data_IF_203357822205
#
_entry.id   IF_203357822205
#
_cell.length_a   1.000
_cell.length_b   1.000
_cell.length_c   1.000
_cell.angle_alpha   90.00
_cell.angle_beta   90.00
_cell.angle_gamma   90.00
#
_symmetry.space_group_name_H-M   'P 1'
#
loop_
_entity.id
_entity.type
_entity.pdbx_description
1 polymer ?
#
# COMPACT_ATOMS: atom_id res chain seq x y z
N UNK A 1 18.07 -5.78 -8.47
CA UNK A 1 19.14 -4.83 -8.94
C UNK A 1 17.90 -3.83 -9.95
N UNK A 2 18.49 -2.74 -9.50
CA UNK A 2 17.51 -1.62 -10.91
C UNK A 2 18.89 -0.59 -11.71
N UNK A 3 20.10 -0.12 -10.74
CA UNK A 3 20.66 0.05 -11.60
C UNK A 3 22.59 -0.20 -10.81
N UNK A 4 23.34 -0.03 -11.49
CA UNK A 4 24.31 0.30 -10.61
C UNK A 4 25.19 1.17 -11.55
N UNK A 5 25.88 2.27 -11.15
CA UNK A 5 27.01 3.15 -11.75
C UNK A 5 28.47 3.52 -10.35
N UNK A 6 29.16 3.33 -10.96
CA UNK A 6 30.75 3.09 -10.73
C UNK A 6 31.42 4.63 -11.26
N UNK A 7 32.13 5.05 -10.09
CA UNK A 7 32.52 6.83 -10.68
C UNK A 7 34.55 5.98 -10.10
N UNK A 8 34.88 5.59 -11.24
CA UNK A 8 36.34 5.38 -11.23
C UNK A 8 37.60 6.85 -10.71
N UNK A 9 37.05 7.31 -10.94
CA UNK A 9 37.47 9.01 -10.60
C UNK A 9 37.85 9.09 -9.22
N UNK A 10 36.66 9.00 -8.03
CA UNK A 10 36.42 9.11 -6.77
C UNK A 10 36.39 7.17 -6.17
N UNK A 11 36.64 6.60 -6.66
CA UNK A 11 36.69 5.09 -6.84
C UNK A 11 34.95 4.93 -5.73
N UNK A 12 33.99 5.36 -6.34
CA UNK A 12 32.55 5.38 -5.74
C UNK A 12 31.76 4.11 -6.47
N UNK A 13 30.94 3.07 -5.62
CA UNK A 13 29.99 2.36 -6.28
C UNK A 13 28.73 2.66 -5.83
N UNK A 14 27.51 2.84 -6.59
CA UNK A 14 26.31 3.46 -6.41
C UNK A 14 25.49 2.21 -6.80
N UNK A 15 25.11 1.84 -6.14
CA UNK A 15 24.05 0.19 -6.07
C UNK A 15 22.55 1.01 -5.96
N UNK A 16 21.29 0.96 -6.88
CA UNK A 16 19.83 1.39 -6.59
C UNK A 16 19.88 -0.93 -6.52
N UNK A 17 18.89 -0.50 -5.50
CA UNK A 17 18.58 -1.77 -5.33
C UNK A 17 16.70 -1.70 -5.37
N UNK A 18 15.75 -2.68 -5.86
CA UNK A 18 14.26 -2.59 -5.34
C UNK A 18 14.01 -4.26 -4.88
N UNK A 19 12.99 -4.34 -3.85
CA UNK A 19 12.46 -5.56 -3.15
C UNK A 19 11.64 -6.02 -4.23
N UNK A 20 11.42 -7.56 -3.86
CA UNK A 20 10.53 -8.55 -4.89
C UNK A 20 8.94 -7.50 -5.60
N UNK A 21 8.53 -6.85 -4.98
CA UNK A 21 7.90 -6.09 -5.15
C UNK A 21 7.78 -5.21 -6.43
N UNK A 22 8.83 -4.86 -6.71
CA UNK A 22 9.37 -4.04 -8.19
C UNK A 22 8.86 -5.01 -9.56
N UNK A 23 9.07 -6.63 -9.25
CA UNK A 23 8.31 -7.35 -10.25
C UNK A 23 7.19 -7.25 -10.90
N UNK A 24 5.69 -6.48 -9.88
CA UNK A 24 4.85 -6.53 -10.06
C UNK A 24 4.82 -5.02 -10.68
N UNK A 25 5.33 -4.37 -10.70
CA UNK A 25 5.76 -3.18 -11.85
C UNK A 25 6.58 -3.57 -13.17
N UNK A 26 7.76 -4.42 -13.01
CA UNK A 26 8.07 -4.46 -14.41
C UNK A 26 7.32 -5.78 -15.29
N UNK A 27 6.80 -6.71 -14.59
CA UNK A 27 6.45 -7.99 -15.69
C UNK A 27 5.07 -6.99 -16.03
N UNK A 28 4.75 -6.93 -17.53
CA UNK A 28 3.63 -6.83 -18.02
C UNK A 28 3.16 -8.51 -18.65
N UNK A 29 2.25 -8.83 -19.01
CA UNK A 29 1.81 -10.13 -19.12
C UNK A 29 2.22 -10.06 -20.43
N UNK A 30 3.27 -11.28 -20.64
CA UNK A 30 4.07 -11.57 -22.25
C UNK A 30 3.74 -12.28 -23.14
N UNK A 31 1.95 -13.27 -22.40
CA UNK A 31 1.94 -14.13 -23.19
C UNK A 31 1.39 -13.76 -24.79
N UNK A 32 0.86 -15.05 -25.22
CA UNK A 32 -0.24 -14.73 -26.87
C UNK A 32 -1.35 -14.13 -26.45
N UNK A 33 -1.77 -14.44 -25.32
CA UNK A 33 -3.11 -15.08 -25.14
C UNK A 33 -3.49 -13.60 -23.74
N UNK A 34 -4.67 -13.20 -23.66
CA UNK A 34 -4.93 -12.83 -22.23
C UNK A 34 -5.16 -13.76 -21.18
N UNK A 35 -4.61 -13.66 -20.13
CA UNK A 35 -5.23 -14.46 -19.11
C UNK A 35 -6.43 -14.36 -18.27
N UNK A 36 -7.25 -15.12 -18.32
CA UNK A 36 -8.74 -15.61 -18.71
C UNK A 36 -9.45 -16.55 -17.29
N UNK A 37 -9.10 -16.61 -16.97
CA UNK A 37 -9.68 -17.59 -15.59
C UNK A 37 -11.16 -18.06 -15.27
N UNK A 38 -11.64 -16.77 -16.10
CA UNK A 38 -12.93 -16.81 -15.63
C UNK A 38 -13.34 -16.70 -14.27
N UNK A 39 -14.05 -17.12 -13.56
CA UNK A 39 -14.72 -16.71 -12.40
C UNK A 39 -13.66 -17.70 -11.10
N UNK A 40 -12.55 -17.12 -10.22
CA UNK A 40 -12.07 -17.92 -9.34
C UNK A 40 -11.25 -17.08 -8.43
N UNK A 41 -11.34 -17.65 -7.50
CA UNK A 41 -10.95 -17.18 -5.79
C UNK A 41 -10.04 -16.18 -6.08
N UNK A 42 -9.87 -14.96 -4.88
CA UNK A 42 -9.07 -14.00 -4.79
C UNK A 42 -7.74 -14.55 -5.05
N UNK A 43 -7.28 -15.19 -3.85
CA UNK A 43 -6.12 -15.54 -3.41
C UNK A 43 -5.68 -16.72 -4.42
N UNK A 44 -6.44 -17.77 -4.90
CA UNK A 44 -5.30 -18.49 -6.28
C UNK A 44 -5.18 -17.42 -7.61
N UNK A 45 -5.78 -16.64 -7.13
CA UNK A 45 -5.76 -15.68 -8.72
C UNK A 45 -4.38 -14.98 -8.09
N UNK A 46 -4.10 -14.40 -7.55
CA UNK A 46 -2.99 -13.74 -6.47
C UNK A 46 -1.85 -14.58 -6.97
N UNK A 47 -2.12 -15.96 -6.33
CA UNK A 47 -0.97 -16.92 -6.44
C UNK A 47 -0.93 -17.34 -7.99
N UNK A 48 -1.58 -17.66 -8.96
CA UNK A 48 -1.50 -17.61 -10.16
C UNK A 48 -0.50 -16.60 -10.91
N UNK A 49 -0.95 -15.26 -10.15
CA UNK A 49 0.22 -14.08 -10.93
C UNK A 49 1.70 -14.24 -10.15
N UNK A 50 1.85 -14.20 -8.92
CA UNK A 50 3.13 -14.95 -8.08
C UNK A 50 3.93 -15.70 -8.86
N UNK A 51 3.16 -17.17 -9.07
CA UNK A 51 3.92 -17.69 -9.89
C UNK A 51 4.51 -17.61 -11.33
N UNK A 52 3.96 -16.28 -11.86
CA UNK A 52 4.30 -16.37 -13.12
C UNK A 52 5.42 -15.51 -13.45
N UNK A 53 5.46 -14.84 -11.97
CA UNK A 53 6.71 -14.05 -11.74
C UNK A 53 8.31 -14.43 -11.48
N UNK A 54 7.87 -15.94 -11.29
CA UNK A 54 9.11 -16.74 -10.67
C UNK A 54 9.10 -16.69 -9.11
N UNK A 55 8.11 -16.32 -8.75
CA UNK A 55 7.53 -16.24 -7.05
C UNK A 55 6.71 -17.19 -6.46
N UNK A 56 7.32 -17.52 -5.28
CA UNK A 56 6.52 -18.50 -4.34
C UNK A 56 4.96 -17.81 -3.87
N UNK A 57 4.33 -18.95 -3.86
CA UNK A 57 2.86 -18.77 -3.40
C UNK A 57 3.04 -17.85 -2.10
N UNK A 58 1.18 -17.15 -1.44
CA UNK A 58 1.72 -16.36 -0.45
C UNK A 58 1.49 -17.15 0.75
N UNK A 59 2.55 -16.78 1.77
CA UNK A 59 2.50 -17.80 3.22
C UNK A 59 1.19 -17.25 4.30
N UNK A 60 0.89 -16.30 4.03
CA UNK A 60 -0.79 -16.22 4.64
C UNK A 60 -1.45 -15.24 3.45
N UNK A 61 -2.42 -15.01 3.70
CA UNK A 61 -3.62 -14.57 3.07
C UNK A 61 -4.63 -14.50 3.68
N UNK A 62 -5.58 -13.32 4.20
CA UNK A 62 -6.59 -12.38 4.14
C UNK A 62 -7.54 -12.17 3.15
N UNK A 63 -7.32 -12.61 1.89
CA UNK A 63 -7.72 -12.52 0.73
C UNK A 63 -8.92 -13.59 0.31
N UNK A 64 -10.00 -13.67 0.83
CA UNK A 64 -11.41 -14.77 -0.05
C UNK A 64 -12.62 -14.39 -0.36
N UNK A 65 -13.17 -15.15 -0.68
CA UNK A 65 -14.79 -14.45 -2.21
C UNK A 65 -13.59 -14.54 -3.44
N UNK A 66 -15.01 -15.00 -4.60
CA UNK A 66 -14.33 -15.35 -5.54
C UNK A 66 -14.58 -13.87 -6.58
N UNK A 67 -13.56 -13.53 -7.11
CA UNK A 67 -13.61 -12.21 -8.57
C UNK A 67 -14.10 -13.21 -9.61
N UNK A 68 -14.87 -12.60 -10.17
CA UNK A 68 -15.96 -12.23 -11.40
C UNK A 68 -15.66 -12.67 -13.13
N UNK A 69 -15.94 -13.25 -13.78
CA UNK A 69 -15.69 -12.44 -14.96
C UNK A 69 -16.42 -10.89 -15.52
N UNK A 70 -15.89 -10.12 -15.88
CA UNK A 70 -14.55 -9.96 -16.45
C UNK A 70 -13.60 -9.26 -15.47
N UNK A 71 -13.17 -8.92 -14.53
CA UNK A 71 -12.22 -8.44 -13.75
C UNK A 71 -11.47 -9.24 -12.62
N UNK A 72 -11.62 -10.72 -13.77
CA UNK A 72 -10.19 -11.52 -13.60
C UNK A 72 -9.40 -11.72 -14.28
N UNK A 73 -9.65 -10.87 -15.59
CA UNK A 73 -9.12 -11.18 -16.56
C UNK A 73 -7.42 -10.13 -16.52
N UNK A 74 -6.35 -10.23 -17.10
CA UNK A 74 -5.36 -10.02 -17.50
C UNK A 74 -4.93 -9.88 -18.25
N UNK A 75 -5.10 -8.41 -18.70
CA UNK A 75 -5.11 -8.29 -20.28
C UNK A 75 -3.31 -8.48 -20.88
N UNK A 76 -3.41 -8.79 -21.86
CA UNK A 76 -1.60 -8.50 -22.48
C UNK A 76 -0.73 -7.48 -22.37
N UNK A 77 0.31 -7.11 -22.07
CA UNK A 77 1.05 -5.97 -21.59
C UNK A 77 0.58 -4.83 -20.49
N UNK A 78 -0.37 -5.60 -19.73
CA UNK A 78 -0.71 -4.63 -18.69
C UNK A 78 0.28 -4.94 -17.37
N UNK A 79 0.67 -4.67 -16.79
CA UNK A 79 1.38 -4.70 -15.59
C UNK A 79 0.89 -5.51 -14.32
N UNK A 80 1.58 -6.86 -13.59
CA UNK A 80 1.05 -7.36 -12.90
C UNK A 80 0.05 -6.44 -11.80
N UNK A 81 0.95 -5.29 -11.40
CA UNK A 81 0.79 -4.59 -10.44
C UNK A 81 -0.93 -3.65 -11.06
N UNK A 82 -0.76 -3.45 -12.22
CA UNK A 82 -1.82 -2.35 -13.01
C UNK A 82 -3.30 -3.67 -12.68
N UNK A 83 -3.20 -4.74 -13.21
CA UNK A 83 -4.05 -5.78 -12.74
C UNK A 83 -4.26 -6.39 -10.92
N UNK A 84 -3.58 -6.21 -10.13
CA UNK A 84 -4.02 -6.91 -8.96
C UNK A 84 -4.14 -5.88 -8.15
N UNK A 85 -3.90 -4.55 -8.33
CA UNK A 85 -4.07 -2.98 -7.36
C UNK A 85 -5.52 -2.99 -7.43
N UNK A 86 -6.77 -2.98 -8.50
CA UNK A 86 -8.02 -2.45 -8.30
C UNK A 86 -8.55 -4.15 -7.23
N UNK A 87 -8.18 -5.31 -7.48
CA UNK A 87 -8.86 -6.02 -6.55
C UNK A 87 -8.63 -6.35 -5.47
N UNK A 88 -7.20 -5.80 -4.87
CA UNK A 88 -6.16 -5.47 -3.65
C UNK A 88 -7.43 -4.33 -3.33
N UNK A 89 -7.47 -3.12 -3.70
CA UNK A 89 -8.09 -1.88 -3.03
C UNK A 89 -9.60 -2.60 -2.77
N UNK A 90 -10.23 -3.12 -3.84
CA UNK A 90 -12.02 -4.02 -3.42
C UNK A 90 -11.53 -4.51 -1.94
N UNK A 91 -10.86 -5.24 -1.50
CA UNK A 91 -10.94 -6.30 -0.76
C UNK A 91 -10.27 -5.42 0.41
N UNK A 92 -9.58 -4.23 0.32
CA UNK A 92 -8.93 -3.43 1.32
C UNK A 92 -7.54 -4.18 1.70
N UNK A 93 -6.80 -4.73 0.94
CA UNK A 93 -6.18 -5.71 1.24
C UNK A 93 -4.69 -4.97 0.28
N UNK A 94 -3.33 -5.15 1.12
CA UNK A 94 -2.11 -5.29 0.52
C UNK A 94 -1.31 -6.19 0.14
N UNK A 95 -0.80 -6.52 -0.73
CA UNK A 95 0.43 -7.58 -0.91
C UNK A 95 1.60 -7.03 -1.01
N UNK A 96 2.55 -7.54 0.04
CA UNK A 96 3.97 -7.19 0.25
C UNK A 96 5.24 -8.38 0.15
N UNK A 97 6.28 -8.25 0.06
CA UNK A 97 7.19 -9.47 -0.21
C UNK A 97 7.87 -9.01 1.58
N UNK A 98 8.33 -10.08 2.45
CA UNK A 98 9.18 -9.67 3.40
C UNK A 98 10.82 -10.00 3.10
N UNK A 99 11.44 -8.72 3.40
CA UNK A 99 12.69 -8.59 2.73
C UNK A 99 13.90 -9.93 3.65
N UNK A 100 12.98 -10.48 4.77
CA UNK A 100 14.13 -11.26 5.78
C UNK A 100 14.04 -12.41 4.95
N UNK A 101 12.49 -12.96 3.98
CA UNK A 101 12.81 -14.82 3.67
C UNK A 101 12.37 -14.46 2.57
N UNK A 102 12.06 -13.62 1.57
CA UNK A 102 11.08 -13.63 0.35
C UNK A 102 10.04 -13.95 0.22
N UNK A 103 9.26 -13.61 1.15
CA UNK A 103 7.89 -14.40 2.00
C UNK A 103 6.93 -13.15 1.18
N UNK A 104 5.84 -13.79 0.30
CA UNK A 104 4.48 -13.14 -0.09
C UNK A 104 3.92 -13.33 0.70
N UNK A 105 3.09 -11.92 1.04
CA UNK A 105 2.04 -12.26 2.43
C UNK A 105 0.83 -10.99 1.58
N UNK A 106 -0.68 -11.27 2.11
CA UNK A 106 -1.64 -10.44 1.77
C UNK A 106 -2.03 -10.36 3.34
N UNK A 107 -1.85 -9.29 3.20
CA UNK A 107 -3.36 -8.74 4.91
C UNK A 107 -4.44 -7.35 4.46
N UNK A 108 -4.96 -7.31 5.25
CA UNK A 108 -6.08 -6.24 5.62
C UNK A 108 -5.75 -5.36 6.01
N UNK A 109 -6.15 -4.07 5.14
CA UNK A 109 -5.36 -2.47 5.83
C UNK A 109 -6.19 -2.32 7.38
N UNK A 110 -7.08 -2.61 7.35
CA UNK A 110 -7.83 -2.37 8.60
C UNK A 110 -7.18 -3.27 9.80
N UNK A 111 -7.02 -3.87 9.69
CA UNK A 111 -6.09 -5.42 10.94
C UNK A 111 -5.04 -4.69 10.75
N UNK A 112 -4.29 -4.26 10.30
CA UNK A 112 -2.69 -3.51 9.93
C UNK A 112 -1.74 -4.36 9.39
N UNK A 113 -0.51 -4.46 9.64
CA UNK A 113 0.71 -4.55 8.82
C UNK A 113 0.37 -6.11 9.74
N UNK A 114 1.03 -7.01 9.26
CA UNK A 114 0.93 -8.18 10.27
C UNK A 114 2.86 -8.38 10.55
N UNK A 115 3.40 -6.91 10.70
CA UNK A 115 4.74 -7.08 11.19
C UNK A 115 3.95 -5.83 12.30
N UNK A 116 4.11 -6.36 13.47
CA UNK A 116 3.19 -5.97 14.76
C UNK A 116 4.44 -5.81 15.74
N UNK A 117 4.18 -4.47 16.65
CA UNK A 117 5.42 -4.18 17.33
C UNK A 117 5.36 -3.10 17.51
N UNK A 118 5.75 -2.31 19.11
CA UNK A 118 5.81 -1.32 19.85
C UNK A 118 6.66 -0.76 19.36
N UNK A 119 7.21 0.65 19.62
CA UNK A 119 8.33 1.81 19.96
C UNK A 119 7.66 3.20 20.18
N UNK A 120 8.88 3.05 21.43
CA UNK A 120 8.84 4.54 22.15
C UNK A 120 9.63 5.43 21.89
N UNK A 121 9.32 6.52 21.41
CA UNK A 121 10.26 7.75 20.79
C UNK A 121 9.77 8.91 21.29
N UNK A 122 10.88 9.28 22.16
CA UNK A 122 11.16 10.32 23.53
C UNK A 122 11.86 11.58 23.61
N UNK A 123 11.06 12.97 23.23
CA UNK A 123 11.92 14.07 23.15
C UNK A 123 12.78 14.02 24.25
N UNK A 124 13.83 14.41 23.91
CA UNK A 124 15.45 14.55 24.60
C UNK A 124 16.13 13.12 25.13
N UNK A 125 15.84 12.07 24.76
CA UNK A 125 16.08 11.07 24.53
C UNK A 125 16.58 10.21 23.21
N UNK A 126 16.31 9.84 22.15
CA UNK A 126 16.50 9.10 21.07
C UNK A 126 15.68 9.73 19.81
N UNK A 127 15.48 11.61 20.15
CA UNK A 127 14.62 11.73 19.34
C UNK A 127 15.25 12.99 18.70
N UNK A 128 15.29 13.03 17.50
CA UNK A 128 16.22 14.03 16.79
C UNK A 128 15.23 15.12 16.65
N UNK A 129 14.06 15.22 15.71
CA UNK A 129 13.21 16.26 15.01
C UNK A 129 11.78 15.69 15.14
N UNK A 130 10.65 16.25 15.17
CA UNK A 130 9.94 15.91 15.16
C UNK A 130 8.56 17.37 13.81
N UNK A 131 7.96 17.01 13.12
CA UNK A 131 7.18 17.58 12.33
C UNK A 131 5.79 17.28 12.31
N UNK A 132 4.91 17.97 13.03
CA UNK A 132 3.22 17.84 12.31
C UNK A 132 2.86 18.39 11.34
N UNK A 133 2.00 17.89 10.34
CA UNK A 133 1.48 18.89 9.40
C UNK A 133 0.35 18.11 9.44
N UNK A 134 -0.68 19.23 9.41
CA UNK A 134 -2.29 19.44 8.95
C UNK A 134 -2.63 20.29 7.69
N UNK A 135 -3.09 18.76 6.76
CA UNK A 135 -2.77 19.40 5.31
C UNK A 135 -4.48 18.71 4.56
N UNK A 136 -5.45 19.39 5.63
CA UNK A 136 -7.40 18.89 5.06
C UNK A 136 -7.95 19.83 3.17
N UNK A 137 -6.55 20.20 2.79
CA UNK A 137 -6.81 20.86 1.49
C UNK A 137 -6.27 20.29 0.36
N UNK A 138 -5.15 19.38 0.85
CA UNK A 138 -4.44 17.80 0.08
C UNK A 138 -5.35 17.38 -0.68
N UNK A 139 -5.63 17.24 -2.49
CA UNK A 139 -6.38 16.27 -2.87
C UNK A 139 -6.48 15.03 -2.88
N UNK A 140 -5.74 14.60 -2.15
CA UNK A 140 -5.82 12.94 -1.64
C UNK A 140 -6.21 13.09 0.29
N UNK A 141 -6.88 14.11 0.46
CA UNK A 141 -7.65 14.06 1.84
C UNK A 141 -9.10 13.79 1.45
N UNK A 142 -9.90 13.33 2.40
CA UNK A 142 -11.09 13.15 2.43
C UNK A 142 -12.05 12.56 3.77
N UNK A 143 -13.07 12.85 3.95
CA UNK A 143 -14.10 12.11 5.24
C UNK A 143 -15.28 11.47 4.78
N UNK A 144 -14.74 11.18 3.36
CA UNK A 144 -15.66 10.72 2.51
C UNK A 144 -14.99 9.97 0.86
N UNK A 145 -15.20 8.73 0.56
CA UNK A 145 -14.55 8.33 -0.73
C UNK A 145 -15.77 8.08 -1.45
N UNK A 146 -15.70 8.05 -2.89
CA UNK A 146 -16.19 7.47 -3.71
C UNK A 146 -15.41 6.65 -4.86
N UNK A 147 -15.82 5.55 -5.06
CA UNK A 147 -15.00 4.29 -5.85
C UNK A 147 -15.77 4.17 -6.96
N UNK A 148 -15.47 4.18 -8.52
CA UNK A 148 -15.90 3.85 -9.46
C UNK A 148 -15.04 3.00 -10.59
N UNK A 149 -15.86 1.85 -11.26
CA UNK A 149 -15.31 1.09 -11.95
C UNK A 149 -16.04 1.39 -13.27
N UNK A 150 -15.47 1.41 -14.15
CA UNK A 150 -15.57 1.69 -15.83
C UNK A 150 -15.32 0.60 -16.60
N UNK A 151 -16.23 -0.05 -17.31
CA UNK A 151 -15.40 -1.22 -18.69
C UNK A 151 -16.51 -1.31 -19.59
N UNK A 152 -15.96 -1.99 -20.68
CA UNK A 152 -17.29 -2.49 -21.42
C UNK A 152 -17.95 -4.11 -21.37
N UNK A 153 -18.62 -4.23 -21.32
CA UNK A 153 -19.39 -5.63 -21.38
C UNK A 153 -18.50 -6.11 -22.72
N UNK A 154 -18.70 -8.43 -22.63
CA UNK A 154 -18.47 -8.49 -23.95
C UNK A 154 -19.79 -8.08 -25.01
N UNK A 155 -20.19 -7.08 -24.66
CA UNK A 155 -21.09 -6.62 -26.25
C UNK A 155 -20.47 -5.32 -26.51
N UNK A 156 -19.76 -5.38 -26.07
CA UNK A 156 -19.44 -3.29 -26.20
C UNK A 156 -19.81 -2.17 -25.56
N UNK A 157 -21.19 -3.23 -24.67
CA UNK A 157 -21.48 -2.21 -24.10
C UNK A 157 -21.02 -1.30 -22.46
N UNK A 158 -20.85 0.14 -22.53
CA UNK A 158 -19.89 0.41 -21.46
C UNK A 158 -20.84 0.26 -20.01
N UNK A 159 -20.32 0.07 -18.88
CA UNK A 159 -20.78 -0.64 -17.89
C UNK A 159 -20.22 0.85 -16.75
N UNK A 160 -20.70 0.76 -16.33
CA UNK A 160 -20.13 1.87 -14.45
C UNK A 160 -20.83 1.15 -13.08
N UNK A 161 -19.81 1.14 -12.09
CA UNK A 161 -20.42 1.02 -10.82
C UNK A 161 -19.80 1.43 -9.90
N UNK A 162 -20.74 2.23 -8.79
CA UNK A 162 -20.19 2.89 -7.94
C UNK A 162 -20.11 2.60 -6.30
N UNK A 163 -19.34 2.89 -5.60
CA UNK A 163 -19.11 2.15 -4.44
C UNK A 163 -18.99 3.70 -3.19
N UNK A 164 -19.61 4.15 -2.28
CA UNK A 164 -18.86 5.31 -1.61
C UNK A 164 -19.47 5.23 -0.31
N UNK A 165 -18.55 5.65 0.58
CA UNK A 165 -18.77 5.15 2.27
C UNK A 165 -18.07 6.69 2.92
N UNK A 166 -18.47 6.78 4.00
CA UNK A 166 -18.09 7.54 4.64
C UNK A 166 -17.55 7.81 6.05
N UNK A 167 -16.39 8.29 6.78
CA UNK A 167 -16.43 8.10 8.58
C UNK A 167 -17.14 9.27 8.55
N UNK A 168 -17.16 10.72 8.75
CA UNK A 168 -17.93 10.94 9.72
C UNK A 168 -19.38 12.04 8.71
N UNK A 169 -19.87 11.44 9.30
CA UNK A 169 -21.98 12.65 9.06
C UNK A 169 -22.18 13.30 10.17
N UNK A 170 -22.64 14.77 8.71
CA UNK A 170 -22.23 15.14 7.44
C UNK A 170 -20.80 14.98 7.25
N UNK A 171 -20.46 14.15 5.59
CA UNK A 171 -19.24 14.72 5.13
C UNK A 171 -19.30 16.02 4.75
N UNK A 172 -17.61 16.49 4.93
CA UNK A 172 -17.20 17.67 4.18
C UNK A 172 -16.85 17.14 2.82
N UNK A 173 -15.84 16.78 2.17
CA UNK A 173 -15.12 16.16 1.10
C UNK A 173 -14.85 15.15 0.93
N UNK A 174 -14.70 14.37 -0.11
CA UNK A 174 -15.12 13.32 -0.81
C UNK A 174 -13.76 13.32 -1.69
N UNK A 175 -12.61 12.16 -1.54
CA UNK A 175 -12.06 11.71 -2.12
C UNK A 175 -12.60 10.55 -3.26
N UNK A 176 -12.33 11.19 -4.64
CA UNK A 176 -12.82 9.83 -6.00
C UNK A 176 -11.50 9.17 -6.34
N UNK A 177 -11.70 8.01 -6.49
CA UNK A 177 -10.75 6.84 -7.02
C UNK A 177 -11.84 6.17 -8.69
N UNK A 178 -11.13 6.44 -9.44
CA UNK A 178 -11.78 6.09 -10.64
C UNK A 178 -10.82 4.46 -11.83
N UNK A 179 -11.00 3.64 -11.82
CA UNK A 179 -10.60 2.59 -12.45
C UNK A 179 -11.88 2.03 -13.78
N UNK A 180 -10.43 2.08 -14.84
CA UNK A 180 -10.82 1.93 -15.99
C UNK A 180 -11.40 0.27 -15.76
N UNK A 181 -11.74 -0.12 -15.30
CA UNK A 181 -11.21 -1.74 -15.01
C UNK A 181 -12.70 -2.28 -14.67
N UNK A 182 -13.20 -3.80 -15.54
CA UNK A 182 -14.21 -4.34 -14.68
C UNK A 182 -14.00 -4.07 -13.08
N UNK A 183 -15.49 -4.38 -12.62
CA UNK A 183 -15.78 -3.95 -11.06
C UNK A 183 -15.06 -5.82 -10.79
N UNK A 184 -14.41 -5.82 -9.43
CA UNK A 184 -14.08 -7.26 -9.17
C UNK A 184 -15.20 -7.72 -7.80
N UNK A 185 -16.60 -7.07 -7.89
CA UNK A 185 -17.43 -7.57 -6.87
C UNK A 185 -17.39 -7.13 -5.48
N UNK A 186 -16.28 -6.42 -5.38
CA UNK A 186 -16.40 -5.88 -3.37
C UNK A 186 -16.22 -4.72 -3.45
N UNK A 187 -16.69 -4.02 -2.47
CA UNK A 187 -16.72 -2.38 -1.62
C UNK A 187 -15.35 -2.56 -1.13
N UNK A 188 -14.77 -1.43 -2.18
CA UNK A 188 -13.34 -0.69 -2.04
C UNK A 188 -13.37 0.75 -0.98
N UNK A 189 -14.77 1.87 -0.62
CA UNK A 189 -15.14 2.52 -0.50
C UNK A 189 -14.81 2.86 0.88
N UNK A 190 -15.22 1.99 1.34
CA UNK A 190 -14.69 2.25 3.34
C UNK A 190 -12.88 1.75 3.47
N UNK A 191 -12.32 1.10 3.17
CA UNK A 191 -10.91 1.16 3.49
C UNK A 191 -10.32 2.19 2.62
N UNK A 192 -10.99 3.13 1.03
CA UNK A 192 -10.53 4.34 0.94
C UNK A 192 -10.61 5.17 1.71
N UNK A 193 -11.74 5.45 2.71
CA UNK A 193 -12.40 6.27 3.17
C UNK A 193 -11.64 6.32 4.34
N UNK A 194 -11.37 5.56 4.75
CA UNK A 194 -9.84 5.43 6.01
C UNK A 194 -8.31 5.89 5.46
N UNK A 195 -8.15 5.80 4.58
CA UNK A 195 -6.97 5.86 3.95
C UNK A 195 -6.79 7.51 3.35
N UNK A 196 -7.91 7.81 2.84
CA UNK A 196 -8.20 9.40 2.78
C UNK A 196 -8.05 10.44 4.27
N UNK A 197 -8.75 10.01 5.11
CA UNK A 197 -8.78 10.70 6.43
C UNK A 197 -7.40 10.69 7.13
N UNK A 198 -6.86 9.52 6.86
CA UNK A 198 -5.71 9.46 7.67
C UNK A 198 -3.85 10.43 7.42
N UNK A 199 -4.39 10.61 6.25
CA UNK A 199 -3.68 11.71 5.03
C UNK A 199 -3.93 13.05 5.35
N UNK A 200 -4.92 13.72 6.26
CA UNK A 200 -4.97 14.97 6.73
C UNK A 200 -3.97 15.74 8.07
N UNK A 201 -3.52 14.31 8.80
CA UNK A 201 -2.45 14.36 9.96
C UNK A 201 -1.78 13.63 9.39
N UNK A 202 -0.45 14.01 9.47
CA UNK A 202 0.91 13.10 9.08
C UNK A 202 2.05 13.86 10.79
N UNK A 203 2.38 13.05 11.26
CA UNK A 203 3.75 13.17 11.94
C UNK A 203 5.05 12.78 11.11
N UNK A 204 6.22 13.22 11.25
CA UNK A 204 6.99 13.45 10.34
C UNK A 204 8.18 13.51 11.63
N UNK A 205 8.49 11.97 12.10
CA UNK A 205 9.87 12.00 13.15
C UNK A 205 11.13 11.16 12.71
N UNK A 206 12.11 11.75 13.09
CA UNK A 206 13.56 11.44 13.13
C UNK A 206 14.17 11.11 14.63
N UNK A 207 14.37 10.30 14.50
CA UNK A 207 15.01 9.07 16.06
C UNK A 207 16.28 8.76 15.27
N UNK A 208 16.96 8.57 16.27
CA UNK A 208 18.34 7.32 16.59
C UNK A 208 17.74 5.96 15.85
N UNK A 209 18.50 5.56 15.06
CA UNK A 209 18.28 4.12 14.42
C UNK A 209 18.25 3.18 15.24
N UNK A 210 16.90 2.70 14.77
CA UNK A 210 16.09 1.45 15.27
C UNK A 210 15.79 0.40 13.92
N UNK A 211 16.84 -0.61 14.02
CA UNK A 211 16.53 -1.42 13.00
C UNK A 211 15.02 -2.54 12.71
N UNK A 212 14.69 -2.15 13.89
CA UNK A 212 13.46 -3.30 14.11
C UNK A 212 11.99 -2.77 14.14
N UNK A 213 12.17 -0.78 13.57
CA UNK A 213 10.89 -0.63 13.54
C UNK A 213 10.82 -0.45 11.66
N UNK A 214 9.34 -1.02 11.68
CA UNK A 214 8.94 -1.03 10.54
C UNK A 214 7.70 -1.07 10.34
N UNK A 215 6.74 -1.16 8.85
CA UNK A 215 5.78 -0.16 8.32
C UNK A 215 4.94 -0.98 9.12
N UNK A 216 3.82 -0.49 9.67
CA UNK A 216 2.28 -1.05 10.69
C UNK A 216 3.08 -0.99 11.83
N UNK A 217 3.93 -0.78 12.46
CA UNK A 217 4.20 -0.68 13.95
C UNK A 217 3.50 0.26 14.71
N UNK A 218 3.16 0.35 15.88
CA UNK A 218 2.39 1.42 16.81
C UNK A 218 3.59 1.99 17.47
N UNK A 219 3.57 3.09 17.80
CA UNK A 219 5.01 4.10 17.90
C UNK A 219 3.91 5.33 18.63
N UNK A 220 4.65 5.23 19.99
CA UNK A 220 3.84 6.05 21.28
C UNK A 220 5.08 7.12 20.85
N UNK A 221 5.26 8.52 20.69
CA UNK A 221 6.20 9.79 20.80
C UNK A 221 5.67 10.89 21.96
N UNK A 222 6.63 10.87 22.76
CA UNK A 222 6.68 11.81 23.52
C UNK A 222 7.29 12.93 23.27
N UNK A 223 6.30 13.91 23.29
CA UNK A 223 6.75 15.52 22.59
C UNK A 223 6.83 16.84 24.31
N UNK A 224 7.41 17.64 23.95
CA UNK A 224 7.41 18.69 24.57
C UNK A 224 5.36 19.12 25.39
N UNK A 225 4.53 18.80 23.92
CA UNK A 225 3.36 19.57 24.30
C UNK A 225 2.43 18.20 24.94
N UNK A 226 2.76 16.98 24.86
CA UNK A 226 2.03 16.05 25.08
C UNK A 226 2.46 14.36 24.25
N UNK A 227 1.62 13.29 24.82
CA UNK A 227 2.38 12.20 24.13
C UNK A 227 1.10 11.63 23.15
N UNK A 228 1.58 11.11 22.14
CA UNK A 228 0.65 10.87 20.90
C UNK A 228 1.71 9.28 20.35
N UNK A 229 0.24 8.61 20.06
CA UNK A 229 0.11 7.21 19.55
C UNK A 229 -0.22 7.69 18.08
N UNK A 230 0.86 6.61 17.27
CA UNK A 230 0.35 6.83 15.57
C UNK A 230 0.76 5.32 14.89
N UNK A 231 0.80 4.72 13.85
CA UNK A 231 1.34 3.63 13.00
C UNK A 231 2.35 4.15 12.32
N UNK A 232 3.25 3.52 12.02
CA UNK A 232 4.17 3.84 11.14
C UNK A 232 3.67 3.73 9.67
N UNK A 233 3.73 4.40 9.11
CA UNK A 233 3.39 4.16 7.54
C UNK A 233 4.84 4.25 6.54
N UNK A 234 6.23 4.81 6.80
CA UNK A 234 7.09 4.48 5.91
C UNK A 234 8.14 4.56 6.89
N UNK A 235 9.22 4.31 6.34
CA UNK A 235 10.48 4.27 7.46
C UNK A 235 11.74 4.73 6.07
N UNK A 236 13.06 5.56 6.42
CA UNK A 236 13.47 5.37 5.49
C UNK A 236 14.85 5.69 6.60
N UNK A 237 15.99 5.11 6.52
CA UNK A 237 17.17 4.64 7.35
C UNK A 237 18.42 5.42 6.66
N UNK A 238 19.25 6.27 7.47
CA UNK A 238 20.15 6.74 6.65
C UNK A 238 21.50 5.97 7.86
N UNK A 239 22.70 6.08 6.61
CA UNK A 239 24.31 5.67 7.00
C UNK A 239 24.57 6.94 6.41
N UNK A 240 25.44 7.85 6.97
CA UNK A 240 26.42 7.34 8.35
C UNK A 240 25.89 8.01 9.47
N UNK A 241 24.36 8.62 9.63
CA UNK A 241 23.67 9.48 10.11
C UNK A 241 23.52 8.78 11.39
N UNK A 242 23.31 7.84 11.03
CA UNK A 242 22.52 6.65 12.06
C UNK A 242 21.55 6.99 12.52
N UNK A 243 20.78 7.37 11.69
CA UNK A 243 18.92 7.97 11.92
C UNK A 243 18.11 7.16 11.01
N UNK A 244 16.96 7.11 11.49
CA UNK A 244 15.55 6.48 11.14
C UNK A 244 14.97 7.70 11.06
N UNK A 245 13.71 8.13 9.69
CA UNK A 245 12.83 8.96 9.61
C UNK A 245 11.62 8.31 9.43
N UNK A 246 10.82 8.21 10.27
CA UNK A 246 9.43 7.49 10.58
C UNK A 246 8.18 8.77 9.80
N UNK A 247 7.87 8.43 8.91
CA UNK A 247 6.43 8.87 8.66
C UNK A 247 5.03 7.87 9.47
N UNK A 248 4.20 8.80 9.96
CA UNK A 248 3.23 8.46 11.01
C UNK A 248 2.01 8.68 10.52
N UNK A 249 1.23 7.90 10.17
CA UNK A 249 -0.10 7.88 10.47
C UNK A 249 -1.13 7.59 11.56
N UNK A 250 -2.68 8.03 11.34
CA UNK A 250 -3.64 7.55 12.52
C UNK A 250 -3.07 8.19 14.07
N UNK A 251 -2.80 9.84 13.72
CA UNK A 251 -1.73 10.41 14.95
C UNK A 251 -2.68 10.96 15.98
N UNK A 252 -2.85 10.24 17.28
CA UNK A 252 -3.51 10.33 18.19
C UNK A 252 -2.82 10.82 19.69
N UNK A 253 -3.38 12.41 19.65
CA UNK A 253 -2.98 13.03 21.14
C UNK A 253 -3.66 11.81 22.55
N UNK A 254 -3.05 11.22 23.24
CA UNK A 254 -3.33 10.83 24.41
C UNK A 254 -3.29 11.50 25.51
#
# INVERSE_FOLDING_TARGET
>A
MRSRQIDYVHDTLTLTLASAEAKLDDYALADLNDYAPGTINADTLVNNVLARLGEGPTVASTLSGNIVDPASKWLRGDTARKFLQPILDAKNATLYCNLAGGQWIISDKTTGSPFTGTATITYGDNLVSAVGSVDLERGDWGDAAAVSYRWADAAGVSRTKFYTSSIVIPYHRTFVQAFNTPDPGFDSSSGLANRAYTRGVILTVTCLSDRQIFPGYTVTVVLPDGTYTATVRACAWEYPADTITLTLENVVKI
#
